data_IF_397466411438
#
_entry.id   IF_397466411438
#
_cell.length_a   1.000
_cell.length_b   1.000
_cell.length_c   1.000
_cell.angle_alpha   90.00
_cell.angle_beta   90.00
_cell.angle_gamma   90.00
#
_symmetry.space_group_name_H-M   'P 1'
#
loop_
_entity.id
_entity.type
_entity.pdbx_description
1 polymer ?
#
# COMPACT_ATOMS: atom_id res chain seq x y z
N UNK A 1 6.86 2.27 16.29
CA UNK A 1 7.94 2.52 17.74
C UNK A 1 7.62 1.26 18.54
N UNK A 2 8.85 0.94 19.75
CA UNK A 2 8.85 0.24 20.44
C UNK A 2 8.63 0.23 21.57
N UNK A 3 8.03 -0.70 22.32
CA UNK A 3 7.25 -0.77 23.67
C UNK A 3 8.15 0.62 24.40
N UNK A 4 9.54 1.09 24.31
CA UNK A 4 10.13 2.02 24.97
C UNK A 4 9.98 2.99 24.70
N UNK A 5 9.09 3.68 23.46
CA UNK A 5 9.24 4.38 22.77
C UNK A 5 10.18 4.72 21.68
N UNK A 6 10.95 3.98 21.38
CA UNK A 6 12.16 4.31 19.66
C UNK A 6 11.06 4.38 18.68
N UNK A 7 11.25 5.17 17.82
CA UNK A 7 10.98 5.59 16.37
C UNK A 7 11.62 5.23 15.43
N UNK A 8 11.53 4.05 14.61
CA UNK A 8 12.04 3.24 13.73
C UNK A 8 11.21 2.85 12.33
N UNK A 9 12.30 2.83 11.50
CA UNK A 9 11.45 2.57 10.18
C UNK A 9 11.05 0.94 9.94
N UNK A 10 10.00 0.21 9.48
CA UNK A 10 9.60 -0.42 9.05
C UNK A 10 8.41 -0.69 8.05
N UNK A 11 8.25 -1.40 7.57
CA UNK A 11 7.17 -1.41 6.58
C UNK A 11 5.47 -1.95 6.96
N UNK A 12 5.35 -2.14 8.54
CA UNK A 12 4.54 -3.14 9.46
C UNK A 12 4.59 -3.07 10.80
N UNK A 13 3.96 -2.81 11.65
CA UNK A 13 4.12 -2.90 13.35
C UNK A 13 4.25 -4.79 13.25
N UNK A 14 3.43 -5.47 12.64
CA UNK A 14 4.04 -6.65 13.29
C UNK A 14 5.23 -7.53 12.17
N UNK A 15 6.10 -7.71 12.97
CA UNK A 15 7.53 -7.73 12.88
C UNK A 15 7.81 -9.30 12.22
N UNK A 16 6.72 -10.16 12.59
CA UNK A 16 6.60 -11.63 12.31
C UNK A 16 6.67 -11.62 10.99
N UNK A 17 6.36 -10.51 9.48
CA UNK A 17 6.28 -10.52 8.37
C UNK A 17 7.80 -10.42 7.44
N UNK A 18 8.46 -9.66 8.35
CA UNK A 18 9.81 -8.70 7.67
C UNK A 18 10.43 -8.68 8.53
N UNK A 19 10.66 -9.79 9.74
CA UNK A 19 12.05 -9.59 10.70
C UNK A 19 11.97 -11.59 10.98
N UNK A 20 12.91 -11.99 11.74
CA UNK A 20 13.09 -13.34 12.51
C UNK A 20 12.58 -13.26 13.77
N UNK A 21 11.08 -12.47 13.78
CA UNK A 21 10.90 -12.28 15.37
C UNK A 21 10.28 -13.94 15.76
N UNK A 22 9.57 -14.48 14.99
CA UNK A 22 8.90 -15.89 15.07
C UNK A 22 9.69 -16.78 15.37
N UNK A 23 10.79 -16.61 15.23
CA UNK A 23 12.17 -17.77 15.64
C UNK A 23 12.59 -17.19 16.94
N UNK A 24 12.27 -15.85 17.65
CA UNK A 24 12.51 -15.94 19.05
C UNK A 24 12.15 -15.58 19.65
N UNK A 25 10.38 -14.67 19.74
CA UNK A 25 9.89 -13.86 20.37
C UNK A 25 8.35 -14.94 20.35
N UNK A 26 8.70 -16.15 19.41
CA UNK A 26 7.11 -17.03 19.21
C UNK A 26 5.64 -16.73 20.50
N UNK A 27 6.35 -16.83 22.00
CA UNK A 27 5.63 -16.30 23.11
C UNK A 27 5.35 -14.90 23.08
N UNK A 28 5.86 -14.01 22.36
CA UNK A 28 4.97 -12.64 22.81
C UNK A 28 4.05 -12.69 21.52
N UNK A 29 3.67 -14.15 20.41
CA UNK A 29 3.17 -13.79 19.69
C UNK A 29 1.07 -13.48 20.11
N UNK A 30 0.57 -12.67 19.47
CA UNK A 30 -0.79 -12.14 19.95
C UNK A 30 -1.56 -11.50 19.01
N UNK A 31 -2.89 -11.48 19.33
CA UNK A 31 -3.89 -11.05 18.21
C UNK A 31 -4.64 -9.34 18.46
N UNK A 32 -4.20 -8.56 17.90
CA UNK A 32 -4.92 -7.41 18.43
C UNK A 32 -5.48 -6.55 16.72
N UNK A 33 -6.83 -6.93 16.55
CA UNK A 33 -8.04 -6.99 15.97
C UNK A 33 -8.13 -5.67 15.69
N UNK A 34 -7.69 -4.68 16.12
CA UNK A 34 -7.65 -3.21 15.50
C UNK A 34 -6.69 -3.08 14.33
N UNK A 35 -5.67 -3.88 14.56
CA UNK A 35 -3.87 -3.40 13.69
C UNK A 35 -4.64 -4.64 12.19
N UNK A 36 -4.47 -6.33 13.04
CA UNK A 36 -5.20 -7.28 11.72
C UNK A 36 -5.71 -8.28 12.63
N UNK A 37 -6.46 -9.25 11.65
CA UNK A 37 -6.99 -10.50 12.07
C UNK A 37 -6.24 -11.66 12.67
N UNK A 38 -5.13 -11.96 12.14
CA UNK A 38 -4.16 -12.80 12.53
C UNK A 38 -2.95 -12.45 13.21
N UNK A 39 -2.77 -13.42 14.08
CA UNK A 39 -1.72 -13.12 15.28
C UNK A 39 -0.47 -12.81 14.68
N UNK A 40 0.21 -12.33 15.09
CA UNK A 40 1.21 -11.21 14.79
C UNK A 40 2.08 -10.92 15.98
N UNK A 41 3.75 -10.57 15.80
CA UNK A 41 4.64 -10.32 17.32
C UNK A 41 4.84 -8.60 16.41
N UNK A 42 4.04 -7.78 17.56
CA UNK A 42 4.11 -6.39 17.29
C UNK A 42 5.54 -5.63 18.33
N UNK A 43 5.69 -4.74 16.98
CA UNK A 43 6.68 -3.58 17.53
C UNK A 43 6.42 -3.30 19.21
N UNK A 44 5.41 -2.99 19.82
CA UNK A 44 5.61 -2.26 20.69
C UNK A 44 5.12 -3.05 21.56
N UNK A 45 5.29 -4.43 21.38
CA UNK A 45 5.34 -4.99 22.78
C UNK A 45 6.87 -5.51 23.10
N UNK A 46 8.18 -5.44 21.98
CA UNK A 46 8.99 -5.38 22.55
C UNK A 46 10.07 -4.31 22.61
N UNK A 47 10.88 -4.45 23.32
CA UNK A 47 11.94 -3.51 24.02
C UNK A 47 12.53 -3.00 22.17
N UNK A 48 13.37 -2.00 22.56
CA UNK A 48 14.24 -1.54 21.50
C UNK A 48 15.23 -2.41 21.19
N UNK A 49 16.14 -2.62 22.30
CA UNK A 49 16.99 -3.92 22.91
C UNK A 49 16.95 -4.88 22.25
N UNK A 50 15.58 -5.50 22.40
CA UNK A 50 15.22 -6.56 21.74
C UNK A 50 14.89 -6.60 20.35
N UNK A 51 13.98 -5.50 19.44
CA UNK A 51 14.00 -5.69 18.23
C UNK A 51 15.61 -5.65 17.48
N UNK A 52 16.61 -4.97 18.28
CA UNK A 52 18.04 -4.82 17.73
C UNK A 52 18.87 -6.17 17.72
N UNK A 53 18.11 -7.34 18.27
CA UNK A 53 18.82 -8.66 18.23
C UNK A 53 18.20 -9.46 16.77
N UNK A 54 16.83 -9.10 16.41
CA UNK A 54 16.06 -9.53 15.24
C UNK A 54 16.74 -9.02 14.10
N UNK A 55 16.62 -10.22 12.64
CA UNK A 55 17.31 -9.97 12.02
C UNK A 55 16.06 -9.25 10.58
N UNK A 56 16.46 -8.41 10.09
CA UNK A 56 15.59 -8.10 8.54
C UNK A 56 15.21 -9.44 8.08
N UNK A 57 13.91 -9.73 7.12
CA UNK A 57 13.61 -10.88 6.66
C UNK A 57 13.05 -10.21 5.13
N UNK A 58 13.71 -9.98 4.19
CA UNK A 58 13.70 -9.27 2.49
C UNK A 58 12.23 -10.66 1.87
N UNK A 59 11.25 -10.15 2.53
CA UNK A 59 9.74 -10.79 1.58
C UNK A 59 9.59 -10.26 0.15
N UNK A 60 9.38 -11.16 -0.20
CA UNK A 60 8.63 -10.46 -1.85
C UNK A 60 7.44 -10.70 -1.86
N UNK A 61 6.16 -10.61 -2.50
CA UNK A 61 4.88 -10.36 -2.92
C UNK A 61 4.58 -12.17 -2.92
N UNK A 62 5.67 -12.94 -3.19
CA UNK A 62 5.12 -14.51 -3.44
C UNK A 62 5.83 -15.56 -2.60
N UNK A 63 6.16 -14.76 -1.81
CA UNK A 63 7.03 -15.74 -0.78
C UNK A 63 6.40 -17.02 -0.14
N UNK A 64 5.05 -17.29 -0.13
CA UNK A 64 4.49 -18.69 -0.29
C UNK A 64 4.62 -19.56 -1.06
N UNK A 65 4.88 -19.00 -2.33
CA UNK A 65 4.97 -20.14 -3.48
C UNK A 65 6.41 -19.82 -3.57
N UNK A 66 7.16 -19.70 -2.40
CA UNK A 66 8.88 -20.04 -1.92
C UNK A 66 9.84 -19.04 -3.23
N UNK A 67 8.89 -18.23 -3.79
CA UNK A 67 9.71 -17.27 -4.19
C UNK A 67 10.09 -16.28 -4.01
N UNK A 68 11.66 -16.20 -3.62
CA UNK A 68 12.06 -15.18 -2.55
C UNK A 68 12.83 -14.20 -3.75
N UNK A 69 12.59 -12.84 -2.92
CA UNK A 69 13.40 -11.98 -3.82
C UNK A 69 15.21 -11.69 -4.27
N UNK A 70 15.51 -12.10 -2.66
CA UNK A 70 17.23 -12.53 -3.06
C UNK A 70 17.80 -13.22 -1.40
N UNK A 71 17.69 -14.58 -1.74
CA UNK A 71 17.65 -15.86 -0.50
C UNK A 71 19.32 -15.70 -0.20
N UNK A 72 20.15 -15.15 -1.16
CA UNK A 72 21.86 -14.90 -0.18
C UNK A 72 21.83 -13.30 0.47
N UNK A 73 20.99 -12.53 0.08
CA UNK A 73 21.25 -11.49 0.99
C UNK A 73 19.81 -11.16 1.78
N UNK A 74 18.99 -12.65 2.09
CA UNK A 74 17.53 -12.25 2.62
C UNK A 74 17.65 -11.81 4.16
N UNK A 75 18.35 -12.17 4.79
CA UNK A 75 18.60 -11.48 5.97
C UNK A 75 19.41 -10.23 6.55
N UNK A 76 20.11 -9.14 5.17
CA UNK A 76 20.95 -8.28 4.80
C UNK A 76 20.60 -7.05 5.18
N UNK A 77 21.10 -6.11 6.07
CA UNK A 77 21.14 -4.93 6.60
C UNK A 77 20.58 -4.88 8.06
N UNK A 78 20.31 -3.66 8.82
CA UNK A 78 20.30 -3.29 10.17
C UNK A 78 18.90 -2.42 10.07
N UNK A 79 17.97 -2.62 11.10
CA UNK A 79 17.23 -1.92 11.68
C UNK A 79 17.69 -0.19 12.08
N UNK A 80 16.90 0.84 11.35
CA UNK A 80 17.34 2.38 11.68
C UNK A 80 16.42 3.32 12.16
N UNK A 81 16.96 3.72 13.75
CA UNK A 81 15.65 5.06 13.54
C UNK A 81 15.25 5.54 13.11
N UNK A 82 14.21 6.68 13.20
CA UNK A 82 13.62 7.72 12.74
C UNK A 82 14.89 8.50 12.57
N UNK A 83 15.55 8.96 13.61
CA UNK A 83 16.52 9.92 13.47
C UNK A 83 18.01 9.63 12.57
N UNK A 84 18.15 8.51 12.71
CA UNK A 84 19.06 7.89 12.04
C UNK A 84 18.70 8.21 10.26
N UNK A 85 17.34 7.91 9.62
CA UNK A 85 17.03 8.00 8.47
C UNK A 85 16.58 9.27 7.98
N UNK A 86 16.54 10.07 8.94
CA UNK A 86 16.57 11.63 8.49
C UNK A 86 17.77 12.24 8.48
N UNK A 87 19.00 11.59 9.16
CA UNK A 87 20.41 12.36 8.73
C UNK A 87 20.76 11.99 7.37
N UNK A 88 20.82 10.08 7.11
CA UNK A 88 21.11 9.24 6.08
C UNK A 88 20.52 10.07 4.87
N UNK A 89 19.25 10.44 5.04
CA UNK A 89 18.09 10.94 3.84
C UNK A 89 18.70 12.64 3.44
N UNK A 90 18.61 13.58 4.54
CA UNK A 90 20.10 14.78 4.26
C UNK A 90 20.91 14.23 3.49
N UNK A 91 21.64 13.77 4.15
CA UNK A 91 23.27 13.84 3.30
C UNK A 91 23.23 12.87 1.88
N UNK A 92 21.78 12.58 1.68
CA UNK A 92 21.83 11.79 0.36
C UNK A 92 21.47 12.54 -0.78
N UNK A 93 21.57 12.22 -2.19
CA UNK A 93 21.12 13.07 -3.25
C UNK A 93 19.39 12.60 -3.71
N UNK A 94 18.80 12.89 -2.87
CA UNK A 94 17.54 12.53 -3.06
C UNK A 94 16.38 14.39 -2.85
N UNK A 95 15.66 13.97 -3.29
CA UNK A 95 14.43 15.21 -3.85
C UNK A 95 13.31 15.33 -2.62
N UNK A 96 13.17 14.42 -1.69
CA UNK A 96 12.65 14.39 -0.93
C UNK A 96 12.70 13.66 0.15
N UNK A 97 11.89 12.93 1.18
CA UNK A 97 11.54 12.04 1.83
C UNK A 97 9.69 11.67 2.01
N UNK A 98 9.68 10.42 2.03
CA UNK A 98 7.98 9.78 2.70
C UNK A 98 8.25 9.17 4.03
N UNK A 99 7.00 9.64 4.92
CA UNK A 99 6.99 9.03 6.07
C UNK A 99 5.65 8.29 6.06
N UNK A 100 5.30 7.23 6.18
CA UNK A 100 4.33 6.46 6.59
C UNK A 100 3.92 6.37 8.35
N UNK A 101 2.55 6.88 8.27
CA UNK A 101 2.17 6.70 9.85
C UNK A 101 1.15 6.00 10.04
N UNK A 102 1.46 4.85 10.78
CA UNK A 102 0.20 3.78 10.67
C UNK A 102 0.13 3.71 11.67
N UNK A 103 -1.89 2.93 12.20
CA UNK A 103 -1.89 2.45 13.22
C UNK A 103 -2.10 3.96 14.78
N UNK A 104 -1.88 4.88 13.96
CA UNK A 104 -1.18 6.40 15.22
C UNK A 104 -2.37 6.25 16.57
N UNK A 105 -3.80 6.16 16.44
CA UNK A 105 -4.93 6.09 17.78
C UNK A 105 -4.72 4.89 18.54
N UNK A 106 -4.15 3.69 18.06
CA UNK A 106 -4.02 2.64 18.40
C UNK A 106 -2.92 2.82 19.30
N UNK A 107 -1.40 3.22 19.40
CA UNK A 107 -0.01 3.38 19.57
C UNK A 107 -0.79 4.67 20.93
N UNK A 108 -1.22 5.57 20.74
CA UNK A 108 -1.32 6.61 21.86
C UNK A 108 -2.45 6.18 23.09
N UNK A 109 -3.21 5.14 22.27
CA UNK A 109 -3.57 4.28 23.79
C UNK A 109 -2.96 3.65 24.27
N UNK A 110 -1.55 3.22 24.10
CA UNK A 110 -0.39 2.45 24.76
C UNK A 110 0.34 3.49 25.03
N UNK A 111 0.44 4.69 25.36
CA UNK A 111 1.03 5.61 25.58
C UNK A 111 2.72 5.83 24.92
N UNK A 112 1.98 5.93 23.44
CA UNK A 112 3.25 5.76 22.43
C UNK A 112 2.75 6.66 21.55
N UNK A 113 2.95 8.06 21.70
CA UNK A 113 2.40 8.99 20.37
C UNK A 113 3.32 9.07 19.05
N UNK A 114 3.15 8.38 18.06
CA UNK A 114 3.98 8.52 17.16
C UNK A 114 3.83 9.59 16.34
N UNK A 115 3.35 10.21 16.31
CA UNK A 115 2.73 11.41 15.57
C UNK A 115 3.64 12.21 16.12
N UNK A 116 3.27 13.06 17.76
CA UNK A 116 4.91 13.60 18.28
C UNK A 116 6.08 13.55 17.79
N UNK A 117 6.63 12.15 18.06
CA UNK A 117 7.52 11.68 17.77
C UNK A 117 8.17 12.05 16.38
N UNK A 118 7.23 11.32 15.21
CA UNK A 118 7.62 11.93 14.19
C UNK A 118 7.90 13.67 13.77
N UNK A 119 6.87 14.25 14.04
CA UNK A 119 6.90 15.89 14.22
C UNK A 119 7.91 15.93 15.01
N UNK A 120 8.63 16.03 16.43
CA UNK A 120 9.62 16.28 17.06
C UNK A 120 10.98 16.13 16.32
N UNK A 121 11.16 14.58 15.95
CA UNK A 121 12.30 14.21 14.27
C UNK A 121 12.00 15.37 13.60
N UNK A 122 11.54 15.87 13.20
CA UNK A 122 11.42 16.11 11.65
C UNK A 122 11.90 17.77 11.92
N UNK A 123 11.56 18.11 12.89
CA UNK A 123 11.45 19.47 13.44
C UNK A 123 13.29 19.47 13.95
N UNK A 124 13.95 18.66 14.85
CA UNK A 124 14.81 18.64 15.84
C UNK A 124 16.04 18.48 14.19
N UNK A 125 15.75 17.32 13.35
CA UNK A 125 16.85 17.45 12.27
C UNK A 125 16.55 18.60 10.95
N UNK A 126 15.40 19.53 10.73
CA UNK A 126 15.60 20.99 10.56
C UNK A 126 14.73 20.94 8.75
N UNK A 127 13.99 19.70 8.77
CA UNK A 127 13.28 19.50 7.73
C UNK A 127 11.40 20.59 7.45
N UNK A 128 10.83 20.99 8.93
CA UNK A 128 10.47 22.26 9.10
C UNK A 128 11.35 23.98 8.26
N UNK A 129 12.33 23.80 8.45
CA UNK A 129 12.98 25.56 8.01
C UNK A 129 12.88 25.38 6.31
N UNK A 130 12.80 26.76 6.38
CA UNK A 130 12.83 27.28 4.69
C UNK A 130 14.03 26.52 3.78
N UNK A 131 15.38 26.82 4.90
CA UNK A 131 15.77 26.54 3.84
C UNK A 131 16.64 24.64 3.73
N UNK A 132 15.68 24.06 4.19
CA UNK A 132 15.45 22.76 3.74
C UNK A 132 14.74 22.69 2.23
N UNK A 133 15.85 21.99 1.21
CA UNK A 133 15.40 22.08 -0.34
C UNK A 133 14.42 20.50 -0.77
N UNK A 134 14.44 19.66 0.33
CA UNK A 134 14.00 18.36 0.54
C UNK A 134 12.60 18.38 0.53
N UNK A 135 11.71 17.82 -0.08
CA UNK A 135 10.03 17.61 0.01
C UNK A 135 10.07 16.31 1.13
N UNK A 136 9.07 16.78 1.79
CA UNK A 136 8.64 15.86 2.76
C UNK A 136 7.20 15.69 2.86
N UNK A 137 6.88 14.20 2.43
CA UNK A 137 5.27 13.53 2.78
C UNK A 137 5.34 12.87 3.76
N UNK A 138 4.10 13.15 4.13
CA UNK A 138 3.81 12.49 5.14
C UNK A 138 2.49 11.60 5.16
N UNK A 139 2.32 10.47 4.91
CA UNK A 139 1.45 9.20 4.32
C UNK A 139 0.63 8.80 5.96
N UNK A 140 -0.75 8.82 5.58
CA UNK A 140 -1.35 7.79 6.21
C UNK A 140 -2.76 7.45 5.98
N UNK A 141 -3.59 6.76 6.38
CA UNK A 141 -4.74 5.97 6.50
C UNK A 141 -5.72 7.05 7.66
N UNK A 142 -5.18 7.33 8.45
CA UNK A 142 -6.11 8.11 9.80
C UNK A 142 -6.14 10.01 9.17
N UNK A 143 -7.33 10.36 9.06
CA UNK A 143 -7.32 11.92 8.96
C UNK A 143 -6.62 12.70 9.93
N UNK A 144 -7.01 11.58 11.27
CA UNK A 144 -6.84 13.03 12.34
C UNK A 144 -4.90 12.99 12.68
N UNK A 145 -4.14 11.73 12.01
CA UNK A 145 -2.65 12.20 11.49
C UNK A 145 -2.43 12.99 10.74
N UNK A 146 -3.18 13.13 9.68
CA UNK A 146 -2.63 13.72 8.07
C UNK A 146 -3.52 15.75 9.12
N UNK A 147 -4.26 15.55 9.63
CA UNK A 147 -4.58 17.31 10.34
C UNK A 147 -3.56 17.69 11.65
N UNK A 148 -3.11 16.73 12.24
CA UNK A 148 -1.99 17.08 12.93
C UNK A 148 -0.82 17.79 12.24
N UNK A 149 -0.12 17.22 11.20
CA UNK A 149 0.98 17.51 10.31
C UNK A 149 0.64 19.09 9.56
N UNK A 150 -1.23 19.72 9.29
CA UNK A 150 -1.46 20.92 8.79
C UNK A 150 -0.66 21.71 9.35
N UNK A 151 0.19 21.77 10.80
CA UNK A 151 0.41 22.59 11.03
C UNK A 151 2.39 22.88 10.69
N UNK A 152 2.84 22.21 9.66
CA UNK A 152 4.15 22.12 8.50
C UNK A 152 2.93 22.74 7.77
N UNK A 153 3.00 23.35 6.68
CA UNK A 153 2.69 23.90 5.48
C UNK A 153 3.43 23.28 4.45
N UNK A 154 4.33 23.43 4.45
CA UNK A 154 5.18 22.66 3.56
C UNK A 154 5.47 21.11 3.28
N UNK A 155 4.88 20.67 4.24
CA UNK A 155 5.11 18.99 4.10
C UNK A 155 3.08 18.82 3.19
N UNK A 156 3.65 17.76 2.16
CA UNK A 156 2.74 16.87 1.52
C UNK A 156 2.09 16.12 2.40
N UNK A 157 0.78 16.36 2.92
CA UNK A 157 0.06 15.11 3.17
C UNK A 157 -0.91 14.30 2.41
N UNK A 158 -0.52 12.93 2.32
CA UNK A 158 -0.70 11.99 1.57
C UNK A 158 -2.19 10.93 2.51
N UNK A 159 -3.24 11.38 2.21
CA UNK A 159 -4.43 10.18 2.36
C UNK A 159 -4.10 9.12 1.87
N UNK A 160 -3.85 7.59 2.13
CA UNK A 160 -3.71 6.11 1.62
C UNK A 160 -5.30 6.06 1.92
N UNK A 161 -5.65 5.10 0.50
CA UNK A 161 -6.70 4.43 0.81
C UNK A 161 -6.45 2.83 0.44
N UNK A 162 -6.59 2.55 1.61
CA UNK A 162 -5.98 0.80 1.63
C UNK A 162 -7.42 -0.05 0.95
N UNK A 163 -8.32 0.47 0.28
CA UNK A 163 -8.89 -0.64 -0.60
C UNK A 163 -9.80 0.07 -2.15
N UNK A 164 -10.04 -1.15 -3.04
CA UNK A 164 -10.09 -0.83 -3.90
C UNK A 164 -11.79 0.52 -4.14
N UNK A 165 -11.49 1.60 -4.95
CA UNK A 165 -12.66 2.13 -5.07
C UNK A 165 -12.42 2.44 -7.01
N UNK A 166 -14.18 2.63 -7.10
CA UNK A 166 -14.03 2.54 -8.89
C UNK A 166 -14.11 4.56 -8.90
N UNK A 167 -14.92 4.91 -7.72
CA UNK A 167 -15.06 6.24 -7.98
C UNK A 167 -14.74 7.33 -6.44
N UNK A 168 -14.56 8.93 -6.62
CA UNK A 168 -15.07 9.41 -4.98
C UNK A 168 -16.51 10.50 -5.35
N UNK A 169 -16.97 10.44 -4.37
CA UNK A 169 -18.50 12.06 -4.19
C UNK A 169 -17.68 12.93 -4.42
N UNK A 170 -17.89 14.19 -4.57
CA UNK A 170 -17.58 15.35 -4.05
C UNK A 170 -17.84 15.67 -2.72
N UNK A 171 -18.66 15.44 -1.76
CA UNK A 171 -18.30 15.44 -0.65
C UNK A 171 -16.91 15.01 0.12
N UNK A 172 -16.84 13.36 -0.44
CA UNK A 172 -15.63 13.10 -0.20
C UNK A 172 -14.24 13.82 -0.56
N UNK A 173 -13.98 14.08 -1.94
CA UNK A 173 -13.60 14.97 -2.36
C UNK A 173 -12.99 16.39 -1.26
N UNK A 174 -14.21 16.86 -0.97
CA UNK A 174 -14.10 18.28 -0.21
C UNK A 174 -13.58 17.53 1.42
N UNK A 175 -14.17 16.62 1.21
CA UNK A 175 -13.87 16.40 3.18
C UNK A 175 -11.99 15.82 3.22
N UNK A 176 -11.64 15.19 2.07
CA UNK A 176 -10.50 15.49 2.34
C UNK A 176 -9.16 16.38 2.32
N UNK A 177 -9.87 17.39 1.52
CA UNK A 177 -8.96 18.77 1.23
C UNK A 177 -8.81 19.51 2.85
N UNK A 178 -9.62 19.14 3.79
CA UNK A 178 -9.89 19.40 5.21
C UNK A 178 -8.42 19.31 5.86
N UNK A 179 -7.53 18.03 5.47
CA UNK A 179 -6.40 17.83 5.67
C UNK A 179 -5.70 16.74 4.74
N UNK A 180 -5.81 16.79 4.10
CA UNK A 180 -4.46 16.07 3.03
C UNK A 180 -4.83 17.09 1.85
N UNK A 181 -3.58 16.83 0.79
CA UNK A 181 -3.75 17.77 -0.59
C UNK A 181 -2.76 16.43 -1.54
N UNK A 182 -2.82 14.99 -1.51
CA UNK A 182 -2.59 13.99 -2.21
C UNK A 182 -3.30 12.45 -1.52
N UNK A 183 -3.81 12.27 -2.48
CA UNK A 183 -4.32 10.92 -2.41
C UNK A 183 -3.11 9.64 -3.03
N UNK A 184 -2.78 8.91 -1.83
CA UNK A 184 -2.56 7.14 -2.40
C UNK A 184 -3.17 5.68 -3.18
N UNK A 185 -4.00 6.02 -4.20
CA UNK A 185 -4.39 5.02 -4.70
C UNK A 185 -3.55 3.19 -4.92
N UNK A 186 -4.77 2.56 -4.67
CA UNK A 186 -4.35 1.46 -4.89
C UNK A 186 -3.96 0.87 -6.56
N UNK A 187 -3.33 0.22 -7.28
CA UNK A 187 -3.12 -0.62 -8.38
C UNK A 187 -4.33 -0.44 -9.16
N UNK A 188 -5.34 -1.62 -8.67
CA UNK A 188 -6.50 -2.26 -8.66
C UNK A 188 -7.74 -1.05 -8.92
N UNK A 189 -7.65 -0.06 -7.96
CA UNK A 189 -7.99 1.09 -8.14
C UNK A 189 -7.92 2.35 -9.13
N UNK A 190 -7.08 2.31 -9.93
CA UNK A 190 -6.12 2.69 -11.09
C UNK A 190 -6.78 2.32 -12.07
N UNK A 191 -6.48 0.75 -12.42
CA UNK A 191 -6.37 -0.05 -13.50
C UNK A 191 -7.28 -1.63 -12.94
N UNK A 192 -8.17 -1.74 -13.22
CA UNK A 192 -9.18 -2.51 -13.56
C UNK A 192 -8.82 -3.91 -13.85
N UNK A 193 -7.51 -4.82 -12.78
CA UNK A 193 -8.04 -5.94 -13.49
C UNK A 193 -8.66 -7.28 -13.07
N UNK A 194 -8.96 -8.28 -13.87
CA UNK A 194 -9.75 -9.60 -13.35
C UNK A 194 -8.72 -10.15 -13.99
N UNK A 195 -8.55 -11.71 -13.23
CA UNK A 195 -7.58 -13.10 -13.75
C UNK A 195 -6.59 -12.70 -14.35
N UNK A 196 -6.02 -11.63 -14.49
CA UNK A 196 -4.86 -10.92 -14.83
C UNK A 196 -5.12 -9.79 -16.28
N UNK A 197 -6.60 -10.09 -16.82
CA UNK A 197 -6.83 -9.07 -17.42
C UNK A 197 -7.40 -7.88 -17.15
N UNK A 198 -6.33 -7.01 -18.02
CA UNK A 198 -6.66 -5.32 -18.09
C UNK A 198 -8.24 -5.42 -18.65
N UNK A 199 -9.32 -5.05 -17.51
CA UNK A 199 -10.70 -4.38 -18.51
C UNK A 199 -10.53 -2.75 -18.60
N UNK A 200 -10.14 -2.17 -17.95
CA UNK A 200 -10.22 -0.91 -17.75
C UNK A 200 -9.52 0.00 -17.03
N UNK A 201 -9.69 1.31 -17.08
CA UNK A 201 -9.01 2.52 -15.92
C UNK A 201 -10.24 2.96 -15.45
N UNK A 202 -9.87 3.56 -13.72
CA UNK A 202 -10.72 4.57 -13.20
C UNK A 202 -10.87 6.45 -13.80
N UNK A 203 -10.43 6.19 -14.91
CA UNK A 203 -10.08 8.10 -15.26
C UNK A 203 -10.76 8.90 -14.88
N UNK A 204 -12.14 8.63 -14.84
CA UNK A 204 -13.16 9.99 -13.84
C UNK A 204 -12.79 9.97 -12.48
N UNK A 205 -12.28 9.11 -11.60
CA UNK A 205 -11.82 9.01 -10.25
C UNK A 205 -10.10 9.93 -10.90
N UNK A 206 -9.64 9.80 -11.13
CA UNK A 206 -8.40 10.67 -11.01
C UNK A 206 -8.45 12.22 -11.47
N UNK A 207 -9.41 12.15 -12.46
CA UNK A 207 -10.42 13.52 -13.02
C UNK A 207 -10.52 14.41 -11.99
N UNK A 208 -11.63 13.58 -11.13
CA UNK A 208 -11.83 13.72 -10.12
C UNK A 208 -11.39 14.75 -8.62
N UNK A 209 -10.67 13.67 -8.77
CA UNK A 209 -9.05 13.91 -7.87
C UNK A 209 -8.07 15.06 -7.74
N UNK A 210 -8.09 15.17 -8.97
CA UNK A 210 -7.20 16.36 -10.06
C UNK A 210 -8.35 17.73 -9.65
N UNK A 211 -9.83 17.53 -9.85
CA UNK A 211 -10.75 18.70 -10.01
C UNK A 211 -10.83 19.39 -8.74
N UNK A 212 -10.62 18.58 -7.91
CA UNK A 212 -10.40 19.06 -6.29
C UNK A 212 -8.93 19.33 -6.06
N UNK A 213 -7.81 19.40 -6.82
CA UNK A 213 -6.58 20.18 -6.35
C UNK A 213 -5.71 18.85 -5.70
N UNK A 214 -6.19 17.47 -5.85
CA UNK A 214 -5.54 16.45 -4.89
C UNK A 214 -4.42 15.90 -5.87
N UNK A 215 -3.39 15.83 -5.71
CA UNK A 215 -1.98 14.90 -6.31
C UNK A 215 -2.57 13.56 -6.11
N UNK A 216 -2.36 12.88 -7.08
CA UNK A 216 -3.09 11.14 -7.21
C UNK A 216 -1.40 10.47 -7.63
N UNK A 217 -1.58 9.47 -6.47
CA UNK A 217 -0.14 8.49 -6.60
C UNK A 217 -0.63 7.20 -6.57
N UNK A 218 -0.12 6.51 -7.36
CA UNK A 218 -0.26 4.79 -7.27
C UNK A 218 0.87 4.17 -6.89
N UNK A 219 0.56 2.99 -6.24
CA UNK A 219 0.90 2.01 -5.82
C UNK A 219 0.61 0.69 -5.24
N UNK A 220 1.44 0.25 -4.63
CA UNK A 220 2.38 -0.12 -4.33
C UNK A 220 2.70 -0.99 -6.18
N UNK A 221 3.55 -0.58 -6.84
CA UNK A 221 4.01 -1.37 -8.13
C UNK A 221 5.31 -2.72 -7.63
N UNK A 222 5.27 -3.36 -8.42
CA UNK A 222 6.12 -4.21 -8.34
C UNK A 222 6.08 -5.19 -9.75
N UNK A 223 7.79 -5.60 -9.95
CA UNK A 223 8.53 -5.74 -10.90
C UNK A 223 7.95 -7.40 -11.37
N UNK A 224 7.43 -8.03 -10.65
CA UNK A 224 7.85 -9.49 -10.47
C UNK A 224 6.43 -10.25 -11.32
N UNK A 225 6.65 -10.69 -12.63
CA UNK A 225 6.10 -11.01 -13.62
C UNK A 225 4.21 -11.34 -13.46
N UNK A 226 4.44 -11.93 -11.86
CA UNK A 226 3.12 -12.61 -11.37
C UNK A 226 2.25 -11.34 -10.76
N UNK A 227 2.77 -10.87 -10.60
CA UNK A 227 2.44 -9.22 -10.00
C UNK A 227 1.19 -8.22 -11.56
N UNK A 228 2.00 -8.52 -12.82
CA UNK A 228 1.91 -7.39 -13.72
C UNK A 228 0.47 -8.28 -14.20
N UNK A 229 -0.54 -7.72 -14.99
CA UNK A 229 -1.54 -7.82 -16.09
C UNK A 229 -0.78 -8.07 -17.26
N UNK A 230 -1.40 -8.98 -18.21
CA UNK A 230 -0.56 -9.54 -19.35
C UNK A 230 -0.93 -8.98 -20.12
N UNK A 231 -1.49 -7.88 -20.38
CA UNK A 231 -1.86 -6.49 -21.24
C UNK A 231 -0.52 -5.66 -21.32
N UNK A 232 0.31 -6.07 -19.86
CA UNK A 232 1.54 -4.98 -19.81
C UNK A 232 2.01 -6.51 -20.51
N UNK A 233 2.52 -7.10 -21.40
CA UNK A 233 3.17 -8.04 -21.77
C UNK A 233 4.68 -8.25 -21.13
N UNK A 234 4.32 -8.88 -19.09
CA UNK A 234 5.27 -8.68 -18.55
C UNK A 234 6.10 -7.98 -18.66
N UNK A 235 6.40 -6.23 -18.92
CA UNK A 235 7.27 -5.37 -18.70
C UNK A 235 6.33 -4.52 -18.05
N UNK A 236 7.21 -4.01 -16.78
CA UNK A 236 7.23 -2.92 -15.76
C UNK A 236 6.73 -1.56 -16.41
N UNK A 237 7.69 -1.32 -17.57
CA UNK A 237 7.92 -0.12 -18.13
C UNK A 237 6.09 0.38 -18.53
N UNK A 238 6.03 -0.94 -19.02
CA UNK A 238 4.69 -0.86 -19.84
C UNK A 238 3.35 -0.28 -18.76
N UNK A 239 3.16 -1.20 -17.47
CA UNK A 239 2.89 -0.43 -16.21
C UNK A 239 2.91 0.84 -16.02
N UNK A 240 4.20 1.41 -15.49
CA UNK A 240 4.59 2.52 -15.38
C UNK A 240 3.47 3.84 -16.43
N UNK A 241 4.57 3.58 -17.67
CA UNK A 241 3.60 3.91 -19.13
C UNK A 241 2.05 4.24 -18.73
N UNK A 242 1.51 2.89 -18.40
CA UNK A 242 0.26 3.16 -18.25
C UNK A 242 -0.41 3.76 -16.96
N UNK A 243 -0.06 4.17 -15.73
CA UNK A 243 -0.01 4.79 -14.66
C UNK A 243 0.26 5.91 -14.79
N UNK A 244 1.42 6.33 -15.44
CA UNK A 244 1.33 7.94 -15.78
C UNK A 244 1.08 8.44 -16.84
N UNK A 245 0.34 7.76 -18.19
CA UNK A 245 0.10 8.09 -19.31
C UNK A 245 -1.64 8.18 -19.49
N UNK A 246 -1.95 6.91 -19.24
CA UNK A 246 -3.57 6.53 -19.38
C UNK A 246 -4.16 6.92 -17.82
N UNK A 247 -3.49 6.11 -16.72
CA UNK A 247 -4.44 6.72 -15.63
C UNK A 247 -4.39 8.11 -15.20
N UNK A 248 -3.08 8.74 -15.44
CA UNK A 248 -2.81 10.25 -15.01
C UNK A 248 -2.47 10.64 -13.66
N UNK A 249 -1.46 9.70 -13.24
CA UNK A 249 -0.76 9.36 -11.71
C UNK A 249 0.00 10.29 -11.93
N UNK A 250 0.30 11.67 -11.11
CA UNK A 250 0.97 12.43 -10.29
C UNK A 250 2.48 12.01 -10.01
N UNK A 251 2.26 10.53 -9.78
CA UNK A 251 3.80 9.55 -9.22
C UNK A 251 2.91 8.53 -9.06
N UNK A 252 3.97 7.83 -8.61
CA UNK A 252 4.48 6.54 -8.42
C UNK A 252 4.89 5.54 -7.33
N UNK A 253 4.40 5.01 -6.57
CA UNK A 253 5.10 4.22 -5.43
C UNK A 253 5.61 2.50 -5.51
N UNK A 254 6.86 2.32 -6.18
CA UNK A 254 7.43 1.22 -6.39
C UNK A 254 8.35 0.43 -5.33
N UNK A 255 8.20 -0.83 -5.70
CA UNK A 255 9.75 -1.44 -4.22
C UNK A 255 10.54 -1.75 -5.73
N UNK A 256 10.40 -1.32 -7.17
CA UNK A 256 11.38 -1.50 -8.05
C UNK A 256 11.80 0.16 -8.51
N UNK A 257 12.41 1.16 -7.63
CA UNK A 257 12.92 2.65 -8.04
C UNK A 257 13.95 2.72 -9.14
N UNK A 258 14.58 1.42 -9.22
CA UNK A 258 15.51 1.76 -10.33
C UNK A 258 14.86 1.40 -11.83
N UNK A 259 13.84 0.77 -11.88
CA UNK A 259 12.89 0.59 -12.92
C UNK A 259 12.19 1.52 -12.84
N UNK A 260 11.59 2.71 -12.06
CA UNK A 260 11.08 3.90 -12.19
C UNK A 260 12.27 4.84 -12.82
N UNK A 261 13.36 4.97 -12.25
CA UNK A 261 13.92 5.73 -12.87
C UNK A 261 14.61 5.18 -14.11
N UNK A 262 14.58 4.35 -14.74
CA UNK A 262 15.06 3.77 -15.96
C UNK A 262 13.89 4.06 -17.02
N UNK A 263 12.73 4.45 -16.55
CA UNK A 263 11.56 4.51 -17.74
C UNK A 263 11.60 6.20 -17.40
N UNK A 264 11.30 6.80 -16.57
CA UNK A 264 11.64 8.42 -16.24
C UNK A 264 13.00 9.31 -16.57
N UNK A 265 14.16 8.49 -17.02
CA UNK A 265 15.00 8.71 -18.08
C UNK A 265 15.48 8.55 -19.15
N UNK A 266 14.24 7.78 -19.92
CA UNK A 266 14.65 7.12 -21.10
C UNK A 266 13.61 8.36 -22.03
N UNK A 267 14.49 8.92 -23.33
CA UNK A 267 13.83 9.52 -24.19
C UNK A 267 12.53 8.97 -24.42
N UNK A 268 12.43 7.18 -24.78
CA UNK A 268 11.03 6.97 -24.75
C UNK A 268 9.76 6.65 -24.19
N UNK A 269 9.86 7.57 -22.91
CA UNK A 269 8.80 7.37 -22.26
C UNK A 269 8.03 9.31 -22.43
N UNK A 270 8.77 9.72 -23.15
CA UNK A 270 8.15 10.87 -23.65
C UNK A 270 6.96 11.12 -24.77
N UNK A 271 6.20 10.43 -24.64
CA UNK A 271 5.04 10.13 -25.41
C UNK A 271 4.84 11.12 -27.15
N UNK A 272 5.24 12.63 -26.61
CA UNK A 272 4.97 13.85 -27.31
C UNK A 272 5.58 13.70 -28.81
N UNK A 273 7.12 13.12 -27.93
CA UNK A 273 7.94 12.76 -29.19
C UNK A 273 7.89 11.85 -30.32
N UNK A 274 7.54 12.79 -31.32
CA UNK A 274 7.34 11.58 -32.72
C UNK A 274 8.29 11.17 -33.43
N UNK A 275 9.65 11.59 -33.13
CA UNK A 275 10.80 11.91 -34.14
C UNK A 275 11.34 10.60 -33.53
N UNK A 276 10.69 9.61 -32.55
CA UNK A 276 11.48 8.61 -32.16
C UNK A 276 11.50 7.55 -32.78
N UNK A 277 12.10 5.93 -33.17
CA UNK A 277 11.39 4.57 -33.75
C UNK A 277 10.73 3.59 -32.78
N UNK A 278 10.73 4.19 -31.67
CA UNK A 278 9.83 3.70 -30.67
C UNK A 278 9.68 4.56 -29.73
N UNK A 279 8.37 4.39 -28.85
CA UNK A 279 8.09 4.82 -27.68
C UNK A 279 7.29 3.64 -26.57
N UNK A 280 7.52 4.14 -25.34
CA UNK A 280 6.93 2.82 -24.39
C UNK A 280 5.63 3.20 -24.22
N UNK A 281 4.53 2.83 -24.70
CA UNK A 281 2.88 3.19 -24.60
C UNK A 281 2.48 2.50 -23.86
N UNK A 282 1.83 2.75 -23.06
CA UNK A 282 0.74 2.21 -22.44
C UNK A 282 -0.18 1.05 -22.65
N UNK A 283 -0.71 0.32 -21.87
CA UNK A 283 -1.01 -0.81 -22.39
C UNK A 283 -2.83 -0.36 -22.62
N UNK A 284 -3.48 -1.17 -23.92
CA UNK A 284 -4.25 -0.72 -23.97
C UNK A 284 -5.35 -1.70 -23.34
N UNK A 285 -6.55 -0.98 -22.49
CA UNK A 285 -7.12 -2.13 -22.00
C UNK A 285 -8.83 -2.95 -22.30
N UNK A 286 -8.56 -4.28 -22.44
CA UNK A 286 -9.42 -4.96 -23.30
C UNK A 286 -8.74 -5.40 -24.88
N UNK A 287 -7.53 -5.42 -24.76
CA UNK A 287 -7.38 -6.10 -25.99
C UNK A 287 -6.96 -7.48 -25.91
N UNK A 288 -6.48 -7.85 -24.94
CA UNK A 288 -6.58 -9.02 -24.42
C UNK A 288 -7.15 -10.21 -24.00
N UNK A 289 -8.71 -9.43 -23.73
CA UNK A 289 -9.80 -9.95 -23.00
C UNK A 289 -10.56 -10.29 -24.52
N UNK A 290 -10.15 -9.72 -25.81
CA UNK A 290 -10.84 -10.28 -26.90
C UNK A 290 -10.66 -11.29 -26.93
N UNK A 291 -9.43 -11.89 -26.64
CA UNK A 291 -8.89 -12.68 -27.34
C UNK A 291 -8.55 -14.09 -26.13
N UNK A 292 -9.07 -13.67 -24.85
CA UNK A 292 -9.29 -14.85 -24.22
C UNK A 292 -10.25 -16.03 -24.48
N UNK A 293 -10.05 -16.70 -24.55
CA UNK A 293 -11.01 -18.08 -23.99
C UNK A 293 -11.90 -18.05 -23.18
N UNK A 294 -13.74 -18.08 -23.25
CA UNK A 294 -14.46 -17.52 -22.01
C UNK A 294 -14.22 -18.36 -21.24
N UNK A 295 -13.64 -19.76 -20.98
CA UNK A 295 -13.51 -20.29 -19.88
C UNK A 295 -12.43 -19.95 -18.90
N UNK A 296 -11.37 -18.57 -19.77
CA UNK A 296 -9.88 -18.51 -18.99
C UNK A 296 -10.56 -17.02 -18.31
N UNK A 297 -11.17 -16.08 -18.39
CA UNK A 297 -11.63 -15.12 -17.76
C UNK A 297 -12.53 -15.37 -16.40
N UNK A 298 -12.29 -15.46 -15.06
CA UNK A 298 -12.74 -15.60 -13.79
C UNK A 298 -14.35 -14.44 -14.08
N UNK A 299 -15.49 -14.45 -13.78
CA UNK A 299 -16.60 -14.01 -13.72
C UNK A 299 -16.61 -12.27 -13.05
N UNK A 300 -16.82 -11.48 -13.59
CA UNK A 300 -16.61 -10.07 -13.15
C UNK A 300 -16.89 -10.16 -11.54
N UNK A 301 -16.11 -9.52 -10.88
CA UNK A 301 -16.30 -9.27 -9.49
C UNK A 301 -17.26 -7.93 -9.40
N UNK A 302 -17.98 -8.30 -7.84
CA UNK A 302 -18.49 -6.57 -7.87
C UNK A 302 -17.99 -5.25 -7.87
N UNK A 303 -18.34 -4.28 -8.73
CA UNK A 303 -17.91 -3.09 -9.04
C UNK A 303 -17.43 -2.49 -7.30
N UNK A 304 -16.00 -1.89 -7.42
CA UNK A 304 -15.71 -1.34 -6.43
C UNK A 304 -16.69 -0.14 -5.87
N UNK A 305 -16.42 -0.04 -4.68
CA UNK A 305 -17.45 0.98 -4.29
C UNK A 305 -16.87 2.57 -4.71
N UNK A 306 -17.96 3.19 -4.64
CA UNK A 306 -17.36 5.03 -4.44
C UNK A 306 -17.25 5.43 -3.34
N UNK A 307 -16.13 6.21 -3.26
CA UNK A 307 -15.64 6.76 -1.76
C UNK A 307 -16.38 8.00 -1.41
N UNK A 308 -17.21 7.38 -0.31
CA UNK A 308 -18.27 8.46 0.50
C UNK A 308 -17.64 9.09 1.83
N UNK A 309 -18.36 10.15 2.19
CA UNK A 309 -17.64 10.67 3.89
C UNK A 309 -17.23 9.64 4.74
N UNK A 310 -18.13 8.88 5.14
CA UNK A 310 -17.95 7.86 6.09
C UNK A 310 -16.88 7.05 5.93
N UNK A 311 -16.47 6.78 4.74
CA UNK A 311 -15.56 5.56 4.20
C UNK A 311 -13.81 6.72 4.92
N UNK A 312 -13.58 7.70 5.09
CA UNK A 312 -12.77 8.52 5.49
C UNK A 312 -12.35 8.56 6.78
N UNK A 313 -13.78 9.05 7.42
CA UNK A 313 -13.67 9.26 9.05
C UNK A 313 -13.36 7.18 9.58
N UNK A 314 -13.57 6.06 8.99
CA UNK A 314 -13.79 5.21 9.16
C UNK A 314 -12.65 4.34 8.11
N UNK A 315 -12.32 4.17 8.19
CA UNK A 315 -11.33 3.11 6.78
C UNK A 315 -11.56 1.68 7.89
N UNK A 316 -12.49 1.35 8.32
CA UNK A 316 -12.61 -0.06 8.95
C UNK A 316 -12.40 -1.12 7.51
N UNK A 317 -11.23 -1.77 8.19
CA UNK A 317 -10.77 -3.03 6.79
C UNK A 317 -12.02 -3.37 6.25
N UNK A 318 -12.19 -3.66 5.06
CA UNK A 318 -13.02 -4.54 4.76
C UNK A 318 -13.56 -5.92 5.37
N UNK A 319 -15.17 -6.71 5.06
CA UNK A 319 -14.90 -7.50 5.70
C UNK A 319 -14.56 -8.59 4.95
N UNK A 320 -13.72 -10.02 5.48
CA UNK A 320 -12.60 -10.92 4.40
C UNK A 320 -13.78 -11.86 3.79
N UNK A 321 -13.75 -11.62 2.45
CA UNK A 321 -14.14 -12.81 1.83
C UNK A 321 -14.09 -14.12 2.19
N UNK A 322 -14.83 -14.79 2.21
CA UNK A 322 -15.09 -16.18 2.97
C UNK A 322 -14.10 -16.96 1.60
N UNK A 323 -13.63 -16.90 0.89
CA UNK A 323 -12.79 -17.82 -0.21
C UNK A 323 -11.21 -17.21 -0.47
N UNK A 324 -10.84 -17.99 -0.72
CA UNK A 324 -8.76 -17.55 -0.82
C UNK A 324 -8.53 -16.63 -1.81
N UNK A 325 -8.72 -15.24 -2.27
CA UNK A 325 -8.31 -14.61 -3.00
C UNK A 325 -6.70 -14.20 -2.84
N UNK A 326 -6.00 -14.75 -3.02
CA UNK A 326 -4.46 -14.61 -3.17
C UNK A 326 -4.13 -12.93 -3.10
N UNK A 327 -3.79 -12.56 -1.81
CA UNK A 327 -2.65 -10.99 -1.02
C UNK A 327 -3.41 -10.00 -0.47
N UNK A 328 -2.77 -10.26 0.40
CA UNK A 328 -2.45 -8.63 0.85
C UNK A 328 -3.78 -7.79 1.55
N UNK A 329 -4.68 -8.40 1.44
CA UNK A 329 -5.95 -7.55 2.22
C UNK A 329 -6.02 -7.69 3.73
N UNK A 330 -5.68 -6.40 4.27
CA UNK A 330 -6.02 -6.04 5.74
C UNK A 330 -7.70 -5.77 5.31
N UNK A 331 -8.27 -6.85 6.30
CA UNK A 331 -9.93 -6.79 5.99
C UNK A 331 -9.94 -7.13 7.82
N UNK A 332 -11.47 -6.70 7.92
CA UNK A 332 -11.99 -7.10 9.47
C UNK A 332 -12.90 -8.81 9.69
N UNK A 333 -12.64 -9.24 10.35
CA UNK A 333 -13.87 -10.31 10.69
C UNK A 333 -14.98 -9.50 10.46
N UNK A 334 -16.34 -10.76 9.64
CA UNK A 334 -17.79 -9.97 10.37
C UNK A 334 -18.09 -10.66 11.64
N UNK A 335 -18.98 -9.79 12.26
CA UNK A 335 -19.40 -10.40 13.34
C UNK A 335 -19.68 -11.77 13.48
N UNK A 336 -19.09 -12.29 14.76
CA UNK A 336 -19.36 -13.77 14.97
C UNK A 336 -20.80 -13.96 14.91
N UNK A 337 -21.90 -14.52 14.41
CA UNK A 337 -23.02 -15.03 14.29
C UNK A 337 -23.05 -16.06 15.27
N UNK A 338 -23.55 -16.00 16.51
CA UNK A 338 -23.67 -16.83 17.22
C UNK A 338 -24.88 -17.68 16.78
N UNK A 339 -24.33 -19.16 16.87
CA UNK A 339 -25.18 -19.88 16.45
C UNK A 339 -26.43 -20.76 16.70
N UNK A 340 -27.68 -19.10 16.21
CA UNK A 340 -28.87 -19.66 16.49
C UNK A 340 -29.21 -20.71 15.20
N UNK A 341 -29.38 -21.98 14.94
CA UNK A 341 -29.87 -22.89 14.37
C UNK A 341 -29.13 -24.15 14.15
N UNK A 342 -29.99 -25.45 14.49
CA UNK A 342 -29.07 -26.49 14.48
C UNK A 342 -28.64 -26.80 13.01
N UNK A 343 -27.78 -27.88 12.70
CA UNK A 343 -27.60 -28.44 11.54
C UNK A 343 -28.60 -29.55 11.02
N UNK A 344 -29.01 -28.80 10.39
CA UNK A 344 -29.69 -30.02 9.20
C UNK A 344 -28.96 -30.19 8.20
N UNK A 345 -28.25 -31.72 8.52
CA UNK A 345 -27.53 -32.36 7.66
C UNK A 345 -28.80 -33.17 6.64
N UNK A 346 -28.55 -32.51 5.47
CA UNK A 346 -29.48 -33.46 4.16
C UNK A 346 -28.37 -34.16 3.47
N UNK A 347 -28.18 -35.40 3.68
CA UNK A 347 -27.47 -36.00 2.62
C UNK A 347 -28.27 -36.85 1.51
N UNK A 348 -27.71 -36.35 0.11
CA UNK A 348 -27.90 -36.76 -0.81
C UNK A 348 -26.56 -37.91 -0.74
N UNK A 349 -27.01 -39.28 -0.24
CA UNK A 349 -26.11 -40.10 -0.83
C UNK A 349 -27.04 -41.05 -2.03
N UNK A 350 -26.35 -40.85 -3.52
CA UNK A 350 -26.27 -41.58 -4.25
C UNK A 350 -26.21 -43.07 -3.80
N UNK A 351 -27.05 -43.89 -3.45
CA UNK A 351 -26.54 -45.50 -3.81
C UNK A 351 -26.56 -45.98 -5.07
N UNK A 352 -24.76 -46.24 -5.06
CA UNK A 352 -24.41 -47.36 -5.73
C UNK A 352 -25.33 -49.01 -5.38
N UNK A 353 -25.26 -50.26 -6.26
CA UNK A 353 -25.69 -51.22 -6.24
C UNK A 353 -26.76 -51.27 -7.10
N UNK A 354 -27.38 -51.98 -8.12
CA UNK A 354 -26.33 -52.81 -8.64
C UNK A 354 -26.61 -52.92 -10.66
#
# INVERSE_FOLDING_TARGET
MSKDGVAFCLGSTDLNSSTTAATTFLEKMTTVNEIQNKSGIFSFDLLWSEIQTLKPNLVGPFADARLERNPAAKNAGKFMTLAEFLDFAKASNITGILIGIEHATYLIARSLDVVDAVSKALVKSGYDKETCKQRVLIQSEDAPVLAAFKTFPKFQRVLTIEFDISDASKPSVDEILEFANAVKLRRSSAARVNGFFLEGFTNSLVDRLHAGNLHVYVGVLKNEFMNLAFDYWADPLVEIATDTLSVGADGIVTEFPATAASYFRSPCSNYERKDLPFTINPAEPGGLLQLADRNSVPPAPPPAPVLEPQDILQQQLPVCPNDPMFRTFRCRLGPKETPTGKPEYNINMASLDD
#
